data_IF_191053724499
#
_entry.id   IF_191053724499
#
_cell.length_a   1.000
_cell.length_b   1.000
_cell.length_c   1.000
_cell.angle_alpha   90.00
_cell.angle_beta   90.00
_cell.angle_gamma   90.00
#
_symmetry.space_group_name_H-M   'P 1'
#
loop_
_entity.id
_entity.type
_entity.pdbx_description
1 polymer ?
#
# COMPACT_ATOMS: atom_id res chain seq x y z
N UNK A 1 4.19 -5.86 1.23
CA UNK A 1 4.99 -4.41 1.61
C UNK A 1 4.33 -3.38 0.68
N UNK A 2 3.40 -2.59 0.68
CA UNK A 2 2.45 -1.84 -0.13
C UNK A 2 3.22 -0.58 -0.53
N UNK A 3 4.10 -0.11 0.27
CA UNK A 3 4.69 1.24 0.01
C UNK A 3 5.58 1.13 -0.87
N UNK A 4 6.70 -0.47 -0.94
CA UNK A 4 7.38 -0.81 -2.04
C UNK A 4 6.71 -1.00 -3.52
N UNK A 5 5.50 -1.43 -3.19
CA UNK A 5 4.83 -1.74 -4.51
C UNK A 5 4.28 -0.28 -5.40
N UNK A 6 4.18 0.92 -4.20
CA UNK A 6 3.90 2.24 -4.87
C UNK A 6 4.99 3.23 -5.27
N UNK A 7 6.06 3.02 -4.85
CA UNK A 7 7.12 3.62 -5.59
C UNK A 7 8.17 3.04 -6.89
N UNK A 8 8.07 1.55 -6.69
CA UNK A 8 7.97 0.33 -8.07
C UNK A 8 7.77 1.09 -8.73
N UNK A 9 6.31 0.78 -8.71
CA UNK A 9 5.26 1.21 -10.24
C UNK A 9 5.74 2.33 -10.61
N UNK A 10 5.99 3.55 -9.46
CA UNK A 10 6.12 4.92 -10.05
C UNK A 10 7.82 5.22 -11.24
N UNK A 11 8.87 4.37 -10.37
CA UNK A 11 10.39 3.80 -11.18
C UNK A 11 10.20 3.20 -12.30
N UNK A 12 9.39 1.92 -12.57
CA UNK A 12 8.76 1.28 -13.76
C UNK A 12 8.45 2.46 -14.86
N UNK A 13 7.76 3.79 -14.34
CA UNK A 13 7.38 4.31 -15.78
C UNK A 13 8.26 5.11 -15.61
N UNK A 14 9.25 6.02 -14.84
CA UNK A 14 10.35 6.74 -15.15
C UNK A 14 11.23 5.92 -16.06
N UNK A 15 11.30 4.56 -15.77
CA UNK A 15 12.37 3.83 -17.02
C UNK A 15 11.66 2.94 -17.85
N UNK A 16 9.99 3.33 -17.96
CA UNK A 16 9.64 3.34 -19.92
C UNK A 16 9.19 1.51 -19.46
N UNK A 17 9.78 0.98 -18.38
CA UNK A 17 8.41 -0.14 -18.24
C UNK A 17 7.50 -0.53 -18.30
N UNK A 18 6.64 0.53 -17.59
CA UNK A 18 5.48 0.73 -17.63
C UNK A 18 4.64 1.98 -18.97
N UNK A 19 3.91 2.33 -19.03
CA UNK A 19 2.82 3.36 -19.63
C UNK A 19 2.83 3.89 -18.24
N UNK A 20 2.82 5.75 -18.80
CA UNK A 20 2.07 6.53 -17.46
C UNK A 20 0.55 6.34 -16.63
N UNK A 21 -0.01 6.02 -18.51
CA UNK A 21 -1.70 5.56 -18.02
C UNK A 21 -1.59 3.95 -16.87
N UNK A 22 -0.58 3.08 -17.15
CA UNK A 22 -0.40 1.89 -16.76
C UNK A 22 -0.49 2.48 -14.98
N UNK A 23 0.59 3.25 -15.00
CA UNK A 23 1.21 3.36 -13.37
C UNK A 23 0.12 4.09 -12.74
N UNK A 24 -0.60 5.80 -13.32
CA UNK A 24 -1.90 6.02 -12.50
C UNK A 24 -2.84 5.25 -12.24
N UNK A 25 -3.43 3.99 -13.16
CA UNK A 25 -4.54 3.37 -12.88
C UNK A 25 -4.07 2.36 -11.44
N UNK A 26 -2.74 1.63 -11.83
CA UNK A 26 -2.30 0.95 -10.59
C UNK A 26 -2.04 1.23 -9.48
N UNK A 27 -1.61 2.88 -9.23
CA UNK A 27 -1.35 3.97 -8.07
C UNK A 27 -3.27 4.26 -7.52
N UNK A 28 -3.82 4.44 -8.21
CA UNK A 28 -4.76 4.81 -7.90
C UNK A 28 -5.87 3.73 -7.63
N UNK A 29 -5.66 2.42 -8.20
CA UNK A 29 -6.14 0.90 -7.30
C UNK A 29 -5.76 0.54 -6.45
N UNK A 30 -4.43 0.98 -5.77
CA UNK A 30 -3.70 0.70 -4.74
C UNK A 30 -3.67 1.94 -3.85
N UNK A 31 -4.33 3.06 -3.76
CA UNK A 31 -3.96 3.72 -2.98
C UNK A 31 -5.97 3.64 -2.67
N UNK A 32 -6.92 3.46 -3.33
CA UNK A 32 -8.24 3.15 -2.87
C UNK A 32 -8.51 1.67 -2.46
N UNK A 33 -7.64 0.57 -2.21
CA UNK A 33 -7.60 -0.24 -1.39
C UNK A 33 -7.04 0.20 -0.25
N UNK A 34 -5.77 0.94 0.23
CA UNK A 34 -5.25 0.84 1.48
C UNK A 34 -5.95 2.38 2.18
N UNK A 35 -6.79 3.03 1.50
CA UNK A 35 -8.08 3.79 1.78
C UNK A 35 -9.19 3.01 2.94
N UNK A 36 -9.43 1.76 2.20
CA UNK A 36 -10.09 0.75 3.09
C UNK A 36 -9.75 0.15 3.88
N UNK A 37 -8.55 -0.30 4.50
CA UNK A 37 -7.62 -0.81 5.43
C UNK A 37 -8.10 -0.40 6.91
N UNK A 38 -8.60 -1.02 7.72
CA UNK A 38 -8.67 -1.34 9.22
C UNK A 38 -7.53 -0.16 9.37
N UNK A 39 -7.48 1.07 10.55
CA UNK A 39 -6.20 1.66 10.93
C UNK A 39 -6.96 1.96 12.49
N UNK A 40 -5.65 2.15 13.06
CA UNK A 40 -5.78 2.25 14.55
C UNK A 40 -5.10 3.77 14.93
N UNK A 41 -5.53 4.71 15.60
CA UNK A 41 -4.75 6.11 15.88
C UNK A 41 -4.20 6.53 14.60
N UNK A 42 -4.81 6.36 13.26
CA UNK A 42 -4.20 7.14 12.03
C UNK A 42 -3.27 6.14 11.63
N UNK A 43 -2.48 5.05 12.16
CA UNK A 43 -1.49 3.98 11.45
C UNK A 43 -2.06 2.32 11.07
N UNK A 44 -2.02 2.16 9.96
CA UNK A 44 -2.04 0.57 9.57
C UNK A 44 -1.48 -0.11 10.24
N UNK A 45 -2.18 -1.43 10.18
CA UNK A 45 -1.38 -2.58 10.93
C UNK A 45 -0.34 -3.25 10.30
N UNK A 46 0.49 -4.41 10.62
CA UNK A 46 1.51 -4.89 10.01
C UNK A 46 1.19 -6.04 9.10
N UNK A 47 -0.57 -6.90 8.93
CA UNK A 47 -0.68 -7.80 7.73
C UNK A 47 -2.20 -7.40 7.49
N UNK A 48 -2.05 -7.52 6.15
CA UNK A 48 -3.68 -7.68 5.71
C UNK A 48 -3.92 -9.00 4.66
N UNK A 49 -5.15 -9.46 4.93
CA UNK A 49 -5.03 -10.10 3.32
C UNK A 49 -5.62 -9.44 2.56
N UNK A 50 -5.01 -9.55 1.41
CA UNK A 50 -4.85 -9.34 -0.31
C UNK A 50 -6.03 -9.59 -1.21
N UNK A 51 -6.83 -10.27 -0.74
CA UNK A 51 -8.05 -10.23 -1.49
C UNK A 51 -8.91 -9.50 -0.67
N UNK A 52 -9.62 -9.37 0.57
CA UNK A 52 -10.62 -8.74 0.97
C UNK A 52 -9.66 -7.38 1.84
N UNK A 53 -8.49 -7.23 2.54
CA UNK A 53 -7.71 -6.51 2.98
C UNK A 53 -8.28 -6.48 4.43
N UNK A 54 -9.20 -7.77 5.00
CA UNK A 54 -9.08 -7.94 6.23
C UNK A 54 -7.88 -8.31 6.99
N UNK A 55 -7.66 -7.44 8.34
CA UNK A 55 -6.89 -8.32 9.19
C UNK A 55 -6.52 -9.04 9.71
N UNK A 56 -5.24 -9.55 9.03
CA UNK A 56 -4.61 -11.30 9.41
C UNK A 56 -4.29 -11.36 10.62
N UNK A 57 -5.06 -12.22 11.34
CA UNK A 57 -5.27 -13.21 12.93
C UNK A 57 -4.61 -13.88 12.85
N UNK A 58 -4.57 -14.88 11.44
CA UNK A 58 -3.27 -16.26 11.38
C UNK A 58 -3.23 -16.05 10.10
N UNK A 59 -2.08 -16.94 9.61
CA UNK A 59 -1.65 -17.07 8.11
C UNK A 59 -2.10 -17.83 7.20
N UNK A 60 -2.37 -17.50 6.25
CA UNK A 60 -3.18 -17.96 5.45
C UNK A 60 -2.03 -19.71 4.90
N UNK A 61 -2.87 -20.98 4.56
CA UNK A 61 -2.03 -22.45 4.74
C UNK A 61 -1.36 -22.89 6.01
N UNK A 62 -1.01 -22.11 6.73
CA UNK A 62 -0.23 -22.76 7.84
C UNK A 62 -1.65 -22.67 9.39
N UNK A 63 -2.50 -21.63 8.89
CA UNK A 63 -2.96 -21.40 10.51
C UNK A 63 -2.20 -21.00 12.00
N UNK A 64 -0.77 -20.77 11.43
CA UNK A 64 0.00 -19.74 12.25
C UNK A 64 -0.76 -18.53 13.15
N UNK A 65 -0.93 -18.23 14.13
CA UNK A 65 -1.52 -16.95 14.74
C UNK A 65 -0.34 -16.25 14.75
N UNK A 66 -1.23 -15.66 13.75
CA UNK A 66 -0.40 -13.34 13.70
C UNK A 66 -1.00 -12.73 14.89
N UNK A 67 0.34 -11.96 15.39
CA UNK A 67 -0.47 -11.10 16.48
C UNK A 67 -0.31 -9.64 15.68
N UNK A 68 -1.81 -8.96 15.39
CA UNK A 68 -1.91 -7.58 14.55
C UNK A 68 -0.99 -6.67 15.64
N UNK A 69 -0.35 -6.10 15.19
CA UNK A 69 0.51 -4.79 15.64
C UNK A 69 0.54 -3.65 15.05
N UNK A 70 1.27 -2.27 15.55
CA UNK A 70 1.17 -1.25 14.72
C UNK A 70 3.53 -1.13 15.11
N UNK A 71 3.37 -1.41 13.47
CA UNK A 71 4.93 -0.79 13.58
C UNK A 71 5.32 0.11 13.07
N UNK A 72 6.19 1.03 13.69
CA UNK A 72 6.32 2.15 12.94
C UNK A 72 7.05 2.56 11.85
N UNK A 73 8.23 1.08 11.53
CA UNK A 73 8.96 0.99 10.39
C UNK A 73 7.78 0.58 8.80
N UNK A 74 6.92 -0.25 9.51
CA UNK A 74 6.16 -0.73 8.05
C UNK A 74 5.10 0.96 7.62
N UNK A 75 4.67 1.52 8.86
CA UNK A 75 4.40 2.77 8.19
C UNK A 75 4.81 3.54 7.61
N UNK A 76 6.28 4.42 8.40
CA UNK A 76 7.32 4.65 7.27
C UNK A 76 6.99 4.59 5.66
N UNK A 77 7.01 3.22 5.78
CA UNK A 77 7.41 2.99 4.12
C UNK A 77 6.30 3.01 3.52
N UNK A 78 4.88 3.10 3.88
CA UNK A 78 3.75 3.19 3.16
C UNK A 78 3.63 4.55 3.15
N UNK A 79 3.65 5.53 4.08
CA UNK A 79 3.72 6.80 3.92
C UNK A 79 4.90 7.15 3.26
N UNK A 80 5.61 6.77 2.59
CA UNK A 80 6.69 7.02 1.88
C UNK A 80 6.18 6.85 0.30
N UNK A 81 5.79 5.91 0.28
CA UNK A 81 4.73 4.93 -1.45
C UNK A 81 4.17 6.12 -1.46
N UNK A 82 2.92 6.29 -0.39
CA UNK A 82 2.24 7.63 -0.34
C UNK A 82 2.35 8.58 -0.99
N UNK A 83 3.35 9.32 -0.79
CA UNK A 83 3.82 10.57 -0.60
C UNK A 83 4.66 10.30 -2.18
N UNK A 84 5.47 9.47 -2.87
CA UNK A 84 5.86 9.33 -3.81
C UNK A 84 4.90 9.38 -4.90
N UNK A 85 3.78 8.31 -4.96
CA UNK A 85 2.38 8.53 -5.61
C UNK A 85 1.52 9.53 -5.74
N UNK A 86 1.49 10.43 -4.93
CA UNK A 86 1.07 11.81 -4.37
C UNK A 86 1.50 12.86 -5.63
N UNK A 87 3.03 12.49 -5.38
CA UNK A 87 3.78 13.53 -6.51
C UNK A 87 3.84 12.79 -7.65
N UNK A 88 4.10 11.82 -8.13
CA UNK A 88 3.44 11.15 -9.91
C UNK A 88 2.55 11.16 -10.44
N UNK A 89 1.50 11.39 -9.25
CA UNK A 89 0.41 11.58 -9.79
C UNK A 89 -0.61 12.46 -9.11
N UNK A 90 -0.85 13.32 -9.23
CA UNK A 90 -1.22 14.82 -8.57
C UNK A 90 -2.50 14.74 -8.46
N UNK A 91 -3.04 14.49 -9.06
CA UNK A 91 -5.25 13.60 -8.59
C UNK A 91 -5.28 13.05 -7.44
N UNK A 92 -4.22 12.20 -7.07
CA UNK A 92 -4.02 11.23 -5.46
C UNK A 92 -3.67 12.24 -4.63
N UNK A 93 -3.32 13.68 -4.17
CA UNK A 93 -3.04 14.10 -3.22
C UNK A 93 -4.31 14.44 -2.58
N UNK A 94 -5.11 14.59 -2.51
CA UNK A 94 -6.75 14.96 -2.04
C UNK A 94 -7.42 13.66 -1.37
N UNK A 95 -6.49 12.18 -1.33
CA UNK A 95 -6.76 11.05 -1.01
C UNK A 95 -5.99 10.71 0.67
#
# INVERSE_FOLDING_TARGET
NIGCGLWSTVAAAGLGVISEAAMIRSLTRTVAAVEKLERHHGFWLNWYDAHNGSVLTQWPGTGDPVRPFLSSVDNAWLVTGLRIAADAAPALRTR
#
